data_IF_522816897898
#
_entry.id   IF_522816897898
#
_cell.length_a   1.000
_cell.length_b   1.000
_cell.length_c   1.000
_cell.angle_alpha   90.00
_cell.angle_beta   90.00
_cell.angle_gamma   90.00
#
_symmetry.space_group_name_H-M   'P 1'
#
loop_
_entity.id
_entity.type
_entity.pdbx_description
1 polymer ?
#
# COMPACT_ATOMS: atom_id res chain seq x y z
N UNK A 1 -19.18 4.68 -25.95
CA UNK A 1 -18.53 4.52 -27.27
C UNK A 1 -17.49 2.92 -27.59
N UNK A 2 -18.14 1.95 -26.50
CA UNK A 2 -16.80 0.33 -26.86
C UNK A 2 -17.93 -0.32 -27.18
N UNK A 3 -18.85 -0.34 -27.78
CA UNK A 3 -20.63 -1.49 -27.96
C UNK A 3 -20.41 -1.89 -29.15
N UNK A 4 -19.81 -0.76 -30.15
CA UNK A 4 -20.47 -1.14 -31.68
C UNK A 4 -19.55 -1.39 -32.68
N UNK A 5 -17.96 -1.32 -32.13
CA UNK A 5 -17.06 -1.33 -33.11
C UNK A 5 -16.65 -3.21 -33.70
N UNK A 6 -17.74 -3.87 -33.27
CA UNK A 6 -17.73 -5.49 -33.57
C UNK A 6 -18.22 -5.56 -34.68
N UNK A 7 -18.62 -4.61 -35.53
CA UNK A 7 -19.43 -4.91 -36.65
C UNK A 7 -18.99 -4.77 -38.04
N UNK A 8 -17.36 -4.47 -38.08
CA UNK A 8 -16.74 -4.18 -39.28
C UNK A 8 -14.81 -4.78 -39.55
N UNK A 9 -15.04 -5.66 -38.71
CA UNK A 9 -13.77 -6.67 -39.34
C UNK A 9 -14.24 -7.84 -40.24
N UNK A 10 -13.59 -7.95 -41.06
CA UNK A 10 -12.91 -9.48 -41.25
C UNK A 10 -12.73 -10.60 -40.80
N UNK A 11 -13.24 -11.42 -40.78
CA UNK A 11 -13.28 -12.56 -39.32
C UNK A 11 -11.51 -13.38 -40.35
N UNK A 12 -10.60 -12.58 -39.81
CA UNK A 12 -8.83 -13.24 -39.79
C UNK A 12 -9.27 -14.53 -39.02
N UNK A 13 -9.37 -15.69 -39.81
CA UNK A 13 -9.60 -16.71 -39.66
C UNK A 13 -8.02 -17.36 -39.70
N UNK A 14 -8.11 -18.28 -38.51
CA UNK A 14 -6.70 -19.58 -38.47
C UNK A 14 -5.08 -18.96 -38.72
N UNK A 15 -4.59 -18.01 -38.00
CA UNK A 15 -3.21 -18.47 -37.74
C UNK A 15 -2.35 -18.60 -36.57
N UNK A 16 -3.34 -20.23 -36.29
CA UNK A 16 -1.96 -21.03 -35.19
C UNK A 16 -0.79 -20.67 -35.55
N UNK A 17 -0.73 -19.43 -34.51
CA UNK A 17 1.22 -19.59 -34.58
C UNK A 17 1.39 -20.43 -33.40
N UNK A 18 2.53 -21.39 -33.68
CA UNK A 18 2.40 -22.50 -32.62
C UNK A 18 3.70 -21.80 -31.77
N UNK A 19 3.20 -21.57 -30.56
CA UNK A 19 4.18 -21.37 -29.64
C UNK A 19 4.74 -22.35 -29.17
N UNK A 20 6.15 -22.93 -29.34
CA UNK A 20 6.62 -24.01 -28.92
C UNK A 20 6.51 -24.23 -27.43
N UNK A 21 5.74 -25.15 -26.70
CA UNK A 21 6.37 -25.56 -25.58
C UNK A 21 7.18 -26.25 -25.59
N UNK A 22 8.57 -25.83 -24.79
CA UNK A 22 9.34 -26.29 -24.14
C UNK A 22 8.94 -27.08 -23.03
N UNK A 23 9.37 -28.41 -23.60
CA UNK A 23 8.48 -29.65 -22.25
C UNK A 23 10.70 -29.58 -21.87
N UNK A 24 10.60 -28.98 -21.14
CA UNK A 24 11.94 -29.26 -19.99
C UNK A 24 11.64 -30.48 -19.41
N UNK A 25 11.91 -31.73 -19.56
CA UNK A 25 12.11 -33.13 -19.05
C UNK A 25 13.07 -32.44 -18.10
N UNK A 26 12.81 -32.34 -16.41
CA UNK A 26 13.69 -32.75 -15.43
C UNK A 26 13.71 -34.06 -15.08
N UNK A 27 14.52 -34.98 -15.96
CA UNK A 27 14.93 -36.41 -15.26
C UNK A 27 16.41 -35.80 -14.84
N UNK A 28 17.06 -36.75 -13.39
CA UNK A 28 17.91 -36.93 -12.88
C UNK A 28 18.52 -35.01 -11.25
N UNK A 29 17.70 -35.34 -10.36
CA UNK A 29 18.67 -34.73 -9.59
C UNK A 29 18.93 -36.19 -8.37
N UNK A 30 19.72 -36.80 -8.50
CA UNK A 30 20.62 -38.23 -7.42
C UNK A 30 19.84 -37.77 -5.99
N UNK A 31 19.60 -39.18 -5.68
CA UNK A 31 18.73 -38.94 -4.58
C UNK A 31 19.99 -38.73 -3.52
N UNK A 32 20.24 -38.15 -2.49
CA UNK A 32 20.73 -38.32 -1.42
C UNK A 32 20.41 -38.86 -0.43
N UNK A 33 20.72 -40.10 0.05
CA UNK A 33 20.19 -41.23 0.90
C UNK A 33 20.03 -40.53 2.36
N UNK A 34 19.06 -40.15 3.38
CA UNK A 34 19.53 -39.99 4.23
C UNK A 34 18.37 -41.42 5.38
N UNK A 35 19.17 -41.70 6.08
CA UNK A 35 19.55 -43.21 6.58
C UNK A 35 18.32 -43.13 7.92
N UNK A 36 17.26 -43.14 7.96
CA UNK A 36 16.23 -43.70 8.96
C UNK A 36 16.33 -45.12 9.51
N UNK A 37 16.70 -45.46 10.68
CA UNK A 37 16.65 -46.68 11.70
C UNK A 37 15.46 -47.08 11.06
N UNK A 38 15.11 -48.71 10.68
CA UNK A 38 14.12 -48.75 10.78
C UNK A 38 13.79 -50.30 12.26
N UNK A 39 12.89 -49.40 13.08
CA UNK A 39 12.51 -49.97 14.67
C UNK A 39 11.27 -50.62 13.93
N UNK A 40 11.37 -52.13 13.93
CA UNK A 40 10.09 -53.07 13.76
C UNK A 40 9.30 -52.62 15.12
N UNK A 41 7.88 -52.17 14.50
CA UNK A 41 6.10 -52.55 14.97
C UNK A 41 5.65 -53.74 14.56
N UNK A 42 5.63 -54.69 15.37
CA UNK A 42 4.18 -55.21 15.54
C UNK A 42 3.06 -55.33 15.06
N UNK A 43 2.15 -55.89 14.50
CA UNK A 43 1.30 -56.38 14.25
C UNK A 43 -0.04 -55.73 14.75
N UNK A 44 -1.04 -54.46 14.91
CA UNK A 44 -1.97 -53.94 16.06
C UNK A 44 -3.00 -54.96 14.86
N UNK A 45 -3.90 -55.37 15.35
CA UNK A 45 -5.44 -55.88 14.89
C UNK A 45 -6.18 -55.12 14.37
N UNK A 46 -7.30 -55.78 13.41
CA UNK A 46 -8.33 -54.42 12.96
C UNK A 46 -9.41 -54.14 13.82
N UNK A 47 -9.23 -53.03 14.00
CA UNK A 47 -10.70 -52.11 15.20
C UNK A 47 -11.64 -51.74 13.84
N UNK A 48 -12.83 -52.67 13.34
CA UNK A 48 -14.22 -52.01 13.11
C UNK A 48 -14.44 -51.02 12.39
N UNK A 49 -14.77 -51.33 11.39
CA UNK A 49 -15.79 -50.31 10.11
C UNK A 49 -16.56 -49.92 11.17
N UNK A 50 -16.89 -48.38 10.40
CA UNK A 50 -18.35 -48.33 10.74
C UNK A 50 -18.39 -46.56 9.79
N UNK A 51 -19.01 -46.95 9.26
CA UNK A 51 -19.34 -45.56 7.74
C UNK A 51 -19.58 -44.27 7.95
N UNK A 52 -19.16 -43.60 7.35
CA UNK A 52 -20.07 -42.23 7.12
C UNK A 52 -19.94 -41.64 5.80
N UNK A 53 -21.13 -41.45 5.37
CA UNK A 53 -21.86 -40.56 4.08
C UNK A 53 -22.79 -39.73 4.62
N UNK A 54 -23.11 -38.63 4.64
CA UNK A 54 -23.83 -37.55 3.81
C UNK A 54 -23.24 -36.33 3.59
N UNK A 55 -22.35 -36.12 2.08
CA UNK A 55 -22.39 -34.70 1.97
C UNK A 55 -21.14 -34.82 1.04
N UNK A 56 -20.09 -34.93 1.80
CA UNK A 56 -18.85 -35.50 1.54
C UNK A 56 -17.75 -36.85 2.77
N UNK A 57 -16.58 -37.20 2.36
CA UNK A 57 -16.21 -38.25 3.09
C UNK A 57 -15.47 -37.06 4.25
N UNK A 58 -15.88 -37.09 6.15
CA UNK A 58 -15.43 -36.83 6.68
C UNK A 58 -14.13 -37.91 7.37
N UNK A 59 -13.45 -37.44 7.50
CA UNK A 59 -12.21 -38.48 8.50
C UNK A 59 -12.25 -38.71 9.94
N UNK A 60 -12.37 -39.69 10.06
CA UNK A 60 -12.54 -39.62 11.74
C UNK A 60 -11.10 -39.38 12.45
N UNK A 61 -11.54 -37.91 12.83
CA UNK A 61 -10.61 -37.52 14.31
C UNK A 61 -11.65 -37.30 15.39
N UNK A 62 -11.07 -37.28 16.42
CA UNK A 62 -11.56 -36.77 17.58
C UNK A 62 -12.75 -35.53 17.92
N UNK A 63 -12.38 -34.54 17.02
CA UNK A 63 -12.99 -33.25 17.41
C UNK A 63 -13.78 -33.02 16.02
N UNK A 64 -14.66 -34.10 15.25
CA UNK A 64 -15.57 -33.78 14.32
C UNK A 64 -16.52 -34.78 14.64
N UNK A 65 -16.40 -35.64 15.14
CA UNK A 65 -17.39 -36.95 15.59
C UNK A 65 -18.49 -36.73 16.30
N UNK A 66 -18.52 -35.47 17.43
CA UNK A 66 -19.66 -35.52 17.76
C UNK A 66 -20.75 -35.26 17.73
N UNK A 67 -20.89 -34.55 16.78
CA UNK A 67 -22.56 -33.86 16.11
C UNK A 67 -22.69 -34.55 14.43
N UNK A 68 -22.71 -36.09 14.61
CA UNK A 68 -23.11 -35.82 12.88
C UNK A 68 -24.61 -34.92 13.11
N UNK A 69 -24.40 -34.16 12.07
CA UNK A 69 -25.92 -33.23 12.23
C UNK A 69 -27.17 -33.90 11.20
N UNK A 70 -28.66 -33.67 12.11
CA UNK A 70 -29.52 -34.98 11.21
C UNK A 70 -29.23 -34.62 9.78
N UNK A 71 -30.26 -35.81 9.07
CA UNK A 71 -30.13 -36.20 7.48
C UNK A 71 -30.48 -34.66 6.97
N UNK A 72 -30.18 -34.45 6.06
CA UNK A 72 -31.09 -33.69 4.85
C UNK A 72 -32.31 -34.64 4.74
N UNK A 73 -33.47 -32.72 5.23
CA UNK A 73 -34.54 -33.46 5.02
C UNK A 73 -35.03 -33.35 3.66
N UNK A 74 -36.52 -33.53 3.70
CA UNK A 74 -36.96 -34.10 2.42
C UNK A 74 -37.10 -32.88 1.45
N UNK A 75 -37.38 -31.17 2.25
CA UNK A 75 -36.93 -29.86 1.19
C UNK A 75 -35.62 -29.77 0.76
N UNK A 76 -34.70 -30.14 1.32
CA UNK A 76 -33.35 -30.08 0.42
C UNK A 76 -33.38 -31.12 -0.72
N UNK A 77 -33.64 -32.22 -0.51
CA UNK A 77 -34.10 -33.22 -2.22
C UNK A 77 -34.76 -32.61 -2.54
N UNK A 78 -35.79 -32.45 -2.53
CA UNK A 78 -37.00 -31.48 -3.11
C UNK A 78 -36.21 -30.38 -4.31
N UNK A 79 -35.56 -29.77 -3.40
CA UNK A 79 -34.75 -28.21 -3.86
C UNK A 79 -33.66 -28.73 -5.18
N UNK A 80 -32.54 -29.75 -5.11
CA UNK A 80 -31.91 -30.22 -5.29
C UNK A 80 -32.32 -31.29 -6.76
N UNK A 81 -33.31 -31.61 -6.85
CA UNK A 81 -34.23 -32.21 -7.93
C UNK A 81 -34.53 -31.12 -8.84
N UNK A 82 -35.48 -29.91 -8.41
CA UNK A 82 -35.74 -28.92 -9.10
C UNK A 82 -34.95 -27.96 -9.24
N UNK A 83 -33.20 -27.87 -9.23
CA UNK A 83 -32.51 -27.31 -9.63
C UNK A 83 -31.79 -27.86 -10.53
N UNK A 84 -32.23 -29.54 -11.02
CA UNK A 84 -31.11 -30.27 -11.57
C UNK A 84 -29.65 -31.05 -11.20
N UNK A 85 -29.78 -30.26 -9.86
CA UNK A 85 -28.36 -30.48 -9.13
C UNK A 85 -27.76 -31.96 -8.95
N UNK A 86 -28.75 -32.93 -9.34
CA UNK A 86 -28.57 -34.33 -8.65
C UNK A 86 -27.46 -34.97 -10.15
N UNK A 87 -26.32 -34.97 -9.76
CA UNK A 87 -25.95 -35.26 -11.11
C UNK A 87 -25.52 -37.16 -10.74
N UNK A 88 -25.43 -37.94 -11.76
CA UNK A 88 -24.57 -39.15 -11.65
C UNK A 88 -23.63 -39.75 -10.40
N UNK A 89 -23.90 -40.17 -9.44
CA UNK A 89 -23.11 -40.68 -8.29
C UNK A 89 -21.32 -41.11 -8.85
N UNK A 90 -20.66 -40.05 -8.21
CA UNK A 90 -19.20 -40.26 -8.77
C UNK A 90 -18.39 -41.53 -7.59
N UNK A 91 -17.89 -42.46 -8.42
CA UNK A 91 -17.21 -43.75 -7.84
C UNK A 91 -16.03 -42.92 -6.66
N UNK A 92 -16.79 -44.00 -5.41
CA UNK A 92 -16.02 -43.58 -4.06
C UNK A 92 -14.58 -43.41 -4.33
N UNK A 93 -13.95 -42.49 -4.03
CA UNK A 93 -12.48 -42.41 -3.87
C UNK A 93 -11.77 -42.88 -2.55
N UNK A 94 -10.99 -43.64 -2.61
CA UNK A 94 -9.93 -44.04 -1.47
C UNK A 94 -9.71 -42.94 -0.14
N UNK A 95 -10.13 -43.60 0.62
CA UNK A 95 -9.91 -43.39 2.10
C UNK A 95 -8.70 -43.10 2.54
N UNK A 96 -8.54 -41.24 2.28
CA UNK A 96 -6.87 -40.80 3.30
C UNK A 96 -6.72 -41.33 4.91
N UNK A 97 -5.90 -41.65 5.48
CA UNK A 97 -5.91 -41.43 6.79
C UNK A 97 -4.32 -40.76 6.92
N UNK A 98 -4.60 -39.38 7.93
CA UNK A 98 -3.63 -39.27 8.22
C UNK A 98 -3.89 -38.47 9.43
N UNK A 99 -2.53 -38.50 10.52
CA UNK A 99 -2.64 -38.14 11.95
C UNK A 99 -2.78 -36.44 12.19
N UNK A 100 -3.70 -36.04 12.95
CA UNK A 100 -3.69 -34.47 12.95
C UNK A 100 -2.77 -34.36 14.47
N UNK A 101 -2.09 -33.16 14.33
CA UNK A 101 -1.93 -32.94 16.24
C UNK A 101 -2.84 -32.68 16.96
N UNK A 102 -3.29 -32.74 18.24
CA UNK A 102 -4.12 -32.98 19.17
C UNK A 102 -4.00 -31.06 19.22
N UNK A 103 -5.92 -31.10 19.22
CA UNK A 103 -6.42 -30.42 20.19
C UNK A 103 -6.37 -29.55 21.25
N UNK A 104 -6.12 -28.14 21.36
CA UNK A 104 -5.63 -27.17 22.27
C UNK A 104 -6.98 -27.32 22.83
N UNK A 105 -7.83 -27.91 23.41
CA UNK A 105 -9.27 -28.01 24.19
C UNK A 105 -10.06 -29.04 23.77
N UNK A 106 -11.35 -28.95 24.17
CA UNK A 106 -12.54 -30.06 23.88
C UNK A 106 -13.57 -30.16 22.38
N UNK A 107 -12.80 -29.07 21.80
CA UNK A 107 -13.58 -28.75 20.21
C UNK A 107 -12.32 -28.24 19.62
N UNK A 108 -13.40 -27.61 17.99
CA UNK A 108 -12.45 -27.11 17.40
C UNK A 108 -12.29 -25.34 17.31
N UNK A 109 -13.61 -24.94 18.33
CA UNK A 109 -13.97 -23.55 18.55
C UNK A 109 -12.44 -23.22 20.20
N UNK A 110 -12.79 -23.92 20.90
CA UNK A 110 -11.74 -23.88 22.01
C UNK A 110 -10.50 -23.58 21.09
N UNK A 111 -9.97 -24.89 20.54
CA UNK A 111 -8.60 -24.91 19.64
C UNK A 111 -8.49 -23.61 19.11
N UNK A 112 -9.32 -22.95 18.42
CA UNK A 112 -8.99 -21.72 18.26
C UNK A 112 -8.81 -20.30 18.95
N UNK A 113 -9.69 -20.61 19.68
CA UNK A 113 -9.67 -19.46 20.91
C UNK A 113 -8.06 -19.52 21.27
N UNK A 114 -7.77 -20.69 21.75
CA UNK A 114 -6.04 -20.99 22.60
C UNK A 114 -5.46 -20.57 21.62
N UNK A 115 -5.13 -21.00 20.53
CA UNK A 115 -4.43 -20.59 19.38
C UNK A 115 -4.53 -18.95 19.25
N UNK A 116 -5.46 -18.17 18.92
CA UNK A 116 -5.76 -17.10 18.87
C UNK A 116 -4.77 -16.08 20.05
N UNK A 117 -5.30 -16.45 21.60
CA UNK A 117 -4.97 -16.22 22.94
C UNK A 117 -3.00 -16.29 22.57
N UNK A 118 -2.45 -17.73 22.38
CA UNK A 118 -1.34 -17.96 22.44
C UNK A 118 -0.08 -16.62 21.41
N UNK A 119 -0.93 -16.88 20.26
CA UNK A 119 0.03 -16.09 19.10
C UNK A 119 -0.26 -14.60 19.28
N UNK A 120 -1.05 -13.73 19.92
CA UNK A 120 -1.40 -12.67 19.95
C UNK A 120 -0.83 -11.94 21.64
N UNK A 121 -0.76 -12.71 22.67
CA UNK A 121 -0.37 -12.30 24.21
C UNK A 121 0.17 -11.52 24.02
N UNK A 122 1.33 -11.45 23.79
CA UNK A 122 2.66 -10.44 24.15
C UNK A 122 2.11 -9.37 23.89
N UNK A 123 1.72 -9.10 22.18
CA UNK A 123 1.83 -8.57 20.67
C UNK A 123 0.26 -7.53 21.72
N UNK A 124 -1.13 -8.12 22.41
CA UNK A 124 -1.76 -7.47 22.90
C UNK A 124 -1.50 -6.71 24.11
N UNK A 125 -0.81 -6.72 24.47
CA UNK A 125 -0.26 -6.70 26.08
C UNK A 125 0.66 -5.33 25.60
N UNK A 126 1.54 -5.55 25.16
CA UNK A 126 2.38 -4.75 24.38
C UNK A 126 1.41 -3.06 24.02
N UNK A 127 0.68 -3.41 23.24
CA UNK A 127 -0.60 -2.24 22.79
C UNK A 127 -1.46 -2.08 23.58
N UNK A 128 -2.04 -2.82 24.18
CA UNK A 128 -3.35 -2.41 25.58
C UNK A 128 -2.09 -1.25 26.81
N UNK A 129 -0.58 -1.32 27.13
CA UNK A 129 -0.10 -0.38 27.92
C UNK A 129 0.45 0.59 26.71
N UNK A 130 0.70 0.44 25.07
CA UNK A 130 1.16 1.62 24.65
C UNK A 130 -0.55 2.67 24.98
N UNK A 131 -1.06 1.58 24.44
CA UNK A 131 -2.25 2.94 24.46
C UNK A 131 -2.92 3.64 25.68
N UNK A 132 -2.95 2.85 26.86
CA UNK A 132 -3.15 3.29 28.20
C UNK A 132 -2.01 4.57 28.54
N UNK A 133 -0.81 4.02 28.48
CA UNK A 133 0.20 4.90 29.28
C UNK A 133 0.29 6.31 28.62
N UNK A 134 0.85 7.36 28.93
CA UNK A 134 0.61 8.90 28.99
C UNK A 134 2.01 9.11 28.09
N UNK A 135 2.00 9.46 26.91
CA UNK A 135 3.47 10.24 26.27
C UNK A 135 4.33 10.80 26.88
N UNK A 136 5.42 10.43 26.62
CA UNK A 136 6.57 11.69 27.41
C UNK A 136 6.26 13.22 26.51
N UNK A 137 6.81 14.10 27.52
CA UNK A 137 6.83 15.06 26.63
C UNK A 137 7.90 15.63 25.67
N UNK A 138 7.04 16.83 24.96
CA UNK A 138 7.81 16.48 23.77
C UNK A 138 9.31 17.21 24.39
N UNK A 139 10.21 17.28 23.49
CA UNK A 139 11.47 18.78 23.88
C UNK A 139 11.16 19.55 23.08
N UNK A 140 11.84 21.10 24.09
CA UNK A 140 11.78 22.60 23.52
C UNK A 140 12.22 22.51 22.02
N UNK A 141 13.67 21.88 22.02
CA UNK A 141 13.98 22.15 21.19
C UNK A 141 14.93 20.52 20.54
N UNK A 142 14.44 20.34 18.89
CA UNK A 142 15.30 19.19 18.50
C UNK A 142 16.45 19.24 18.49
N UNK A 143 17.32 18.02 18.81
CA UNK A 143 18.32 17.47 18.18
C UNK A 143 18.50 17.20 16.69
N UNK A 144 19.49 17.61 15.99
CA UNK A 144 19.43 17.76 14.51
C UNK A 144 20.89 17.48 14.32
N UNK A 145 20.75 15.74 14.41
CA UNK A 145 21.77 14.69 14.10
C UNK A 145 21.53 13.54 13.99
N UNK A 146 22.26 13.15 13.18
CA UNK A 146 22.03 12.02 12.51
C UNK A 146 21.80 10.72 13.16
N UNK A 147 21.33 9.55 13.25
CA UNK A 147 20.69 8.41 13.71
C UNK A 147 19.71 8.23 14.66
N UNK A 148 19.67 7.65 15.78
CA UNK A 148 18.73 7.33 16.85
C UNK A 148 19.17 8.17 17.73
N UNK A 149 17.96 8.81 18.08
CA UNK A 149 17.82 10.36 19.56
C UNK A 149 16.53 9.78 20.58
N UNK A 150 17.11 9.23 21.52
CA UNK A 150 15.98 8.66 22.74
C UNK A 150 16.24 10.08 23.46
N UNK A 151 14.48 10.46 23.92
CA UNK A 151 14.47 11.88 24.35
C UNK A 151 14.30 11.01 26.75
N UNK A 152 14.59 11.57 27.36
CA UNK A 152 14.01 11.16 29.15
C UNK A 152 12.75 11.90 28.93
N UNK A 153 11.93 11.30 29.81
CA UNK A 153 10.28 11.59 29.99
C UNK A 153 9.58 12.65 30.42
N UNK A 154 11.27 13.58 30.66
CA UNK A 154 11.08 15.12 31.03
C UNK A 154 11.23 16.24 29.82
N UNK A 155 11.81 15.51 28.74
CA UNK A 155 11.82 16.04 27.08
C UNK A 155 13.42 17.14 27.39
N UNK A 156 14.22 16.84 28.29
CA UNK A 156 15.41 17.55 28.39
C UNK A 156 16.58 16.80 28.61
N UNK A 157 16.90 15.62 28.75
CA UNK A 157 17.98 14.65 27.93
C UNK A 157 17.90 13.83 27.00
N UNK A 158 18.99 14.41 25.92
CA UNK A 158 18.73 13.30 24.41
C UNK A 158 20.22 12.23 24.53
N UNK A 159 19.74 11.11 24.37
CA UNK A 159 20.91 10.32 24.42
C UNK A 159 21.03 9.64 23.22
N UNK A 160 21.82 9.82 22.39
CA UNK A 160 21.94 9.08 20.75
C UNK A 160 22.12 7.62 21.22
N UNK A 161 21.51 6.36 20.40
CA UNK A 161 20.81 5.15 20.60
C UNK A 161 20.90 4.64 19.05
N UNK A 162 21.14 3.34 19.00
CA UNK A 162 21.36 2.48 17.56
C UNK A 162 19.68 2.01 16.95
N UNK A 163 19.01 1.77 17.97
CA UNK A 163 17.90 1.71 17.86
C UNK A 163 16.83 1.65 19.11
N UNK A 164 15.59 1.77 18.94
CA UNK A 164 14.48 1.90 20.14
C UNK A 164 14.25 0.70 21.17
N UNK A 165 14.75 1.05 22.41
CA UNK A 165 14.43 -0.01 23.61
C UNK A 165 13.41 -0.77 23.70
N UNK A 166 12.05 -0.01 23.43
CA UNK A 166 11.07 -0.35 23.60
C UNK A 166 10.11 -1.79 23.04
N UNK A 167 9.71 -2.30 23.53
CA UNK A 167 8.75 -3.42 22.90
C UNK A 167 7.22 -3.15 22.25
N UNK A 168 6.82 -1.77 22.76
CA UNK A 168 5.63 -1.13 21.71
C UNK A 168 6.29 0.56 21.59
N UNK A 169 5.89 0.83 20.61
CA UNK A 169 6.24 2.25 20.27
C UNK A 169 5.10 2.46 18.60
N UNK A 170 4.65 3.60 19.03
CA UNK A 170 4.10 4.75 17.70
C UNK A 170 5.18 5.28 16.38
N UNK A 171 5.16 4.80 15.58
CA UNK A 171 6.32 5.38 14.50
C UNK A 171 5.56 5.81 13.49
N UNK A 172 6.34 7.03 12.99
CA UNK A 172 5.80 7.57 11.49
C UNK A 172 7.39 7.58 10.75
N UNK A 173 7.28 7.94 9.81
CA UNK A 173 8.04 8.22 8.47
C UNK A 173 7.76 8.71 7.29
N UNK A 174 8.42 10.39 6.94
CA UNK A 174 8.27 11.34 6.61
C UNK A 174 8.96 11.11 4.84
N UNK A 175 9.03 11.63 4.04
CA UNK A 175 10.09 11.25 2.76
C UNK A 175 9.60 13.03 1.82
N UNK A 176 11.03 12.68 1.85
CA UNK A 176 11.22 14.43 0.75
C UNK A 176 10.93 13.93 -0.77
N UNK A 177 9.77 13.99 -1.46
CA UNK A 177 9.27 13.06 -2.43
C UNK A 177 10.27 13.93 -3.74
N UNK A 178 10.48 15.04 -3.82
CA UNK A 178 11.61 15.53 -4.63
C UNK A 178 13.15 14.72 -5.12
N UNK A 179 13.17 14.21 -3.76
CA UNK A 179 14.76 13.80 -3.94
C UNK A 179 14.51 12.28 -3.77
N UNK A 180 13.59 11.94 -3.84
CA UNK A 180 13.57 10.38 -4.06
C UNK A 180 12.41 9.64 -3.07
N UNK A 181 12.92 8.20 -3.63
CA UNK A 181 11.91 7.41 -2.46
C UNK A 181 12.83 6.91 -1.17
N UNK A 182 13.14 8.06 -0.59
CA UNK A 182 14.34 7.66 0.82
C UNK A 182 13.77 8.48 2.03
N UNK A 183 13.70 7.46 2.78
CA UNK A 183 13.44 7.80 4.51
C UNK A 183 14.12 9.58 4.57
N UNK A 184 13.52 10.14 5.03
CA UNK A 184 13.94 11.70 5.23
C UNK A 184 14.16 12.00 6.86
N UNK A 185 12.87 11.71 7.64
CA UNK A 185 12.98 11.96 9.26
C UNK A 185 12.01 10.64 9.60
N UNK A 186 12.04 9.96 10.85
CA UNK A 186 11.64 9.29 11.27
C UNK A 186 11.37 9.37 12.57
N UNK A 187 10.09 9.49 13.28
CA UNK A 187 10.01 9.94 14.67
C UNK A 187 9.06 9.06 15.59
N UNK A 188 9.47 8.62 16.81
CA UNK A 188 8.22 7.36 17.57
C UNK A 188 8.08 8.09 18.65
N UNK A 189 7.44 7.93 19.38
CA UNK A 189 7.07 7.73 20.80
C UNK A 189 8.05 7.99 22.27
N UNK A 190 9.47 7.58 21.87
CA UNK A 190 10.52 7.28 22.91
C UNK A 190 11.85 8.27 22.19
N UNK A 191 11.95 8.07 20.63
CA UNK A 191 13.24 8.23 19.73
C UNK A 191 12.94 8.79 18.72
N UNK A 192 13.79 9.65 17.71
CA UNK A 192 13.63 9.46 16.57
C UNK A 192 15.06 10.07 15.40
N UNK A 193 14.71 9.80 14.48
CA UNK A 193 15.87 9.10 13.59
C UNK A 193 15.55 10.14 12.43
N UNK A 194 17.07 11.20 12.69
CA UNK A 194 16.85 12.07 11.84
C UNK A 194 18.27 11.09 10.61
N UNK A 195 17.80 10.88 9.31
CA UNK A 195 18.49 9.94 8.31
C UNK A 195 19.09 11.19 7.06
N UNK A 196 18.60 12.17 7.46
CA UNK A 196 19.68 13.44 6.73
C UNK A 196 20.80 13.69 7.10
N UNK A 197 21.81 13.23 6.22
CA UNK A 197 22.87 14.07 5.67
C UNK A 197 23.54 13.61 3.90
N UNK A 198 24.61 13.88 3.40
CA UNK A 198 24.62 14.27 2.29
C UNK A 198 24.77 12.58 1.37
N UNK A 199 24.22 11.82 2.39
CA UNK A 199 24.42 10.04 2.20
C UNK A 199 23.19 9.75 0.40
N UNK A 200 22.42 10.67 0.40
CA UNK A 200 21.33 10.38 -0.48
C UNK A 200 21.73 11.09 -1.81
N UNK A 201 22.45 12.20 -1.56
CA UNK A 201 22.43 12.93 -2.89
C UNK A 201 22.67 12.30 -4.14
N UNK A 202 23.40 10.99 -3.97
CA UNK A 202 23.75 10.60 -5.24
C UNK A 202 23.30 9.24 -5.61
N UNK A 203 22.22 8.48 -4.88
CA UNK A 203 21.65 7.22 -4.54
C UNK A 203 20.71 7.09 -5.83
N UNK A 204 20.89 6.19 -6.71
CA UNK A 204 19.85 5.76 -7.67
C UNK A 204 18.37 5.18 -6.80
N UNK A 205 19.27 4.07 -5.94
CA UNK A 205 18.50 3.01 -5.44
C UNK A 205 18.55 2.94 -3.79
N UNK A 206 17.48 2.53 -2.88
CA UNK A 206 17.73 2.29 -1.59
C UNK A 206 18.36 1.39 -1.27
N UNK A 207 19.39 1.30 -0.19
CA UNK A 207 20.06 -0.47 -0.09
C UNK A 207 19.26 -0.44 1.55
N UNK A 208 19.99 -1.73 2.01
CA UNK A 208 19.39 -2.16 3.49
C UNK A 208 19.97 -1.49 4.55
N UNK A 209 21.26 -0.88 4.17
CA UNK A 209 22.38 0.10 4.98
C UNK A 209 21.80 1.59 5.13
N UNK A 210 20.67 2.29 4.49
CA UNK A 210 19.80 2.95 3.81
C UNK A 210 18.49 3.03 5.17
N UNK A 211 17.84 1.86 5.29
CA UNK A 211 16.34 1.57 5.88
C UNK A 211 16.57 1.81 7.27
N UNK A 212 15.67 2.07 8.48
CA UNK A 212 15.06 1.93 9.09
C UNK A 212 15.88 0.69 10.25
N UNK A 213 16.90 1.09 11.31
CA UNK A 213 16.85 -0.06 11.81
C UNK A 213 16.11 0.20 13.46
N UNK A 214 15.20 -0.87 13.80
CA UNK A 214 14.00 -0.95 14.61
C UNK A 214 14.72 -1.85 15.63
N UNK A 215 15.68 -2.86 15.44
CA UNK A 215 15.64 -3.94 16.12
C UNK A 215 17.38 -4.07 16.24
N UNK A 216 17.87 -4.87 17.33
CA UNK A 216 19.15 -5.38 17.46
C UNK A 216 19.70 -6.80 16.60
N UNK A 217 18.87 -7.62 16.43
CA UNK A 217 19.17 -8.86 16.09
C UNK A 217 17.82 -9.75 15.27
N UNK A 218 18.37 -9.96 14.15
CA UNK A 218 16.92 -10.81 12.85
C UNK A 218 16.80 -11.81 13.81
N UNK A 219 15.40 -12.89 13.17
CA UNK A 219 15.58 -14.51 14.02
C UNK A 219 14.03 -14.21 14.56
N UNK A 220 13.56 -15.03 14.14
CA UNK A 220 12.49 -15.81 15.41
C UNK A 220 12.77 -15.64 16.59
N UNK A 221 13.52 -17.04 16.88
CA UNK A 221 14.16 -17.30 18.33
C UNK A 221 14.71 -15.91 18.74
N UNK A 222 15.40 -15.56 18.32
CA UNK A 222 15.90 -14.45 18.77
C UNK A 222 16.03 -12.80 19.13
N UNK A 223 14.76 -12.64 18.38
CA UNK A 223 13.96 -11.03 18.67
C UNK A 223 13.13 -11.06 19.11
N UNK A 224 12.92 -10.71 20.18
CA UNK A 224 11.74 -10.56 21.40
C UNK A 224 10.39 -10.01 20.57
N UNK A 225 9.48 -10.40 21.07
CA UNK A 225 7.92 -9.64 20.35
C UNK A 225 8.20 -8.23 20.79
N UNK A 226 7.75 -7.66 19.52
CA UNK A 226 7.58 -6.30 19.44
C UNK A 226 6.43 -5.76 18.90
N UNK A 227 5.78 -4.44 19.16
CA UNK A 227 4.87 -4.24 18.50
C UNK A 227 4.70 -2.79 17.62
N UNK A 228 4.97 -2.84 16.49
CA UNK A 228 4.92 -0.96 16.22
C UNK A 228 3.69 -0.64 15.95
N UNK A 229 3.33 0.42 16.15
CA UNK A 229 1.78 1.30 15.59
C UNK A 229 1.92 2.27 14.53
N UNK A 230 0.88 2.48 13.71
CA UNK A 230 1.17 3.07 12.59
C UNK A 230 -0.25 3.65 12.41
N UNK A 231 -0.03 4.69 11.50
CA UNK A 231 -0.98 5.02 10.63
C UNK A 231 -1.00 4.74 9.18
N UNK A 232 -1.81 4.35 8.31
CA UNK A 232 -1.18 3.69 7.21
C UNK A 232 0.07 2.87 7.13
N UNK A 233 0.04 2.03 8.07
CA UNK A 233 1.72 1.68 8.48
C UNK A 233 2.47 0.89 7.33
N UNK A 234 1.41 0.21 6.16
CA UNK A 234 2.51 -0.46 5.62
C UNK A 234 3.31 0.21 4.55
N UNK A 235 3.01 1.89 4.62
CA UNK A 235 4.15 2.27 4.07
C UNK A 235 5.93 2.94 4.67
N UNK A 236 5.43 3.03 6.57
CA UNK A 236 6.49 3.30 6.80
C UNK A 236 7.39 1.84 7.60
N UNK A 237 6.32 0.91 7.26
CA UNK A 237 7.23 -0.75 7.25
C UNK A 237 7.74 -0.95 6.02
N UNK A 238 8.02 -0.16 4.93
CA UNK A 238 8.75 -0.16 3.80
C UNK A 238 10.22 0.22 3.54
N UNK A 239 10.27 0.95 5.19
CA UNK A 239 11.27 1.82 5.69
C UNK A 239 12.43 1.29 6.57
N UNK A 240 11.60 0.23 6.92
CA UNK A 240 12.02 -0.70 7.82
C UNK A 240 13.48 -2.06 7.73
N UNK A 241 14.81 -1.59 8.46
CA UNK A 241 15.59 -2.79 8.02
C UNK A 241 15.34 -3.68 7.57
N UNK A 242 14.88 -4.95 9.08
CA UNK A 242 14.59 -5.82 9.56
C UNK A 242 13.28 -6.24 9.23
N UNK A 243 12.40 -5.89 8.17
CA UNK A 243 11.47 -6.21 7.43
C UNK A 243 11.83 -6.87 6.37
N UNK A 244 13.36 -7.14 5.69
CA UNK A 244 13.78 -7.33 4.44
C UNK A 244 14.52 -8.84 5.12
N UNK A 245 14.57 -9.30 6.16
CA UNK A 245 15.50 -9.99 6.85
C UNK A 245 14.46 -11.07 6.50
N UNK A 246 15.67 -12.31 5.90
CA UNK A 246 15.19 -14.04 5.34
C UNK A 246 14.44 -14.43 6.67
N UNK A 247 15.34 -14.41 7.61
CA UNK A 247 15.29 -15.04 8.97
C UNK A 247 13.91 -14.23 9.75
N UNK A 248 13.54 -13.42 9.24
CA UNK A 248 12.37 -13.05 9.60
C UNK A 248 12.39 -12.10 10.90
N UNK A 249 11.43 -11.88 11.64
CA UNK A 249 11.16 -11.21 12.81
C UNK A 249 10.00 -11.27 13.83
N UNK A 250 10.22 -11.52 15.10
CA UNK A 250 8.80 -11.25 15.98
C UNK A 250 8.31 -9.87 15.78
N UNK A 251 8.77 -8.62 15.28
CA UNK A 251 8.39 -7.71 15.39
C UNK A 251 6.81 -7.74 14.54
N UNK A 252 5.96 -6.95 15.19
CA UNK A 252 4.54 -7.07 14.27
C UNK A 252 4.04 -5.74 13.88
N UNK A 253 3.05 -5.82 13.16
CA UNK A 253 2.68 -4.00 12.73
C UNK A 253 1.11 -4.06 13.29
N UNK A 254 0.78 -2.84 13.75
CA UNK A 254 -0.78 -2.69 14.52
C UNK A 254 -1.25 -0.95 13.39
N UNK A 255 -1.87 -1.61 12.69
CA UNK A 255 -2.06 -0.28 11.56
C UNK A 255 -3.63 0.55 12.41
N UNK A 256 -3.37 2.00 12.72
CA UNK A 256 -4.73 2.77 13.05
C UNK A 256 -5.71 3.05 12.24
N UNK A 257 -5.43 2.76 11.32
CA UNK A 257 -6.02 3.23 10.03
C UNK A 257 -7.29 1.84 9.54
N UNK A 258 -6.47 0.41 9.46
CA UNK A 258 -7.18 -0.82 9.66
C UNK A 258 -7.92 -0.60 10.28
N UNK A 259 -7.60 -0.53 11.70
CA UNK A 259 -8.30 -0.74 13.28
C UNK A 259 -9.73 0.27 12.94
N UNK A 260 -9.47 1.68 12.45
CA UNK A 260 -10.32 2.16 12.23
C UNK A 260 -11.03 1.82 11.36
N UNK A 261 -11.29 1.30 10.45
CA UNK A 261 -11.77 0.69 8.94
C UNK A 261 -12.82 -0.45 9.64
N UNK A 262 -12.16 -1.08 10.41
CA UNK A 262 -12.86 -2.20 11.30
C UNK A 262 -14.02 -1.49 11.90
N UNK A 263 -13.89 -0.25 13.11
CA UNK A 263 -14.49 -0.20 13.93
C UNK A 263 -15.61 0.97 13.24
N UNK A 264 -14.95 2.00 12.58
CA UNK A 264 -16.10 3.50 12.16
C UNK A 264 -15.67 3.89 10.54
N UNK A 265 -15.34 2.78 9.81
CA UNK A 265 -14.97 2.63 8.31
C UNK A 265 -16.14 2.95 7.58
N UNK A 266 -16.19 3.59 6.50
CA UNK A 266 -17.07 4.18 5.46
C UNK A 266 -16.72 2.94 4.15
N UNK A 267 -18.33 3.19 4.06
CA UNK A 267 -18.33 2.31 2.92
C UNK A 267 -18.22 3.04 1.28
N UNK A 268 -18.03 2.64 0.14
CA UNK A 268 -17.81 3.79 -1.03
C UNK A 268 -18.55 4.97 -1.19
N UNK A 269 -20.00 4.60 -0.96
CA UNK A 269 -21.42 5.06 -1.15
C UNK A 269 -21.05 6.73 -0.06
N UNK A 270 -20.93 6.08 1.31
CA UNK A 270 -20.69 7.05 1.95
C UNK A 270 -19.37 7.86 1.79
N UNK A 271 -18.66 7.28 1.82
CA UNK A 271 -17.20 8.04 1.46
C UNK A 271 -17.77 8.77 0.31
N UNK A 272 -17.88 8.70 -0.52
CA UNK A 272 -18.67 9.29 -1.81
C UNK A 272 -19.24 10.62 -1.19
N UNK A 273 -20.93 11.06 -0.47
CA UNK A 273 -21.70 11.44 0.72
C UNK A 273 -20.51 12.70 1.58
N UNK A 274 -19.78 11.73 2.22
CA UNK A 274 -19.05 12.64 3.10
C UNK A 274 -17.82 13.74 2.32
N UNK A 275 -17.64 13.07 1.30
CA UNK A 275 -16.42 14.08 0.51
C UNK A 275 -17.06 15.10 -0.20
N UNK A 276 -18.41 14.90 -0.80
CA UNK A 276 -19.06 15.83 -1.10
C UNK A 276 -20.04 17.47 -0.29
N UNK A 277 -19.98 16.40 1.13
CA UNK A 277 -20.40 17.30 2.16
C UNK A 277 -19.10 18.02 2.66
N UNK A 278 -17.90 17.78 2.74
CA UNK A 278 -16.75 18.51 3.02
C UNK A 278 -16.09 19.63 2.35
N UNK A 279 -16.79 19.34 1.09
CA UNK A 279 -16.48 20.07 -0.41
C UNK A 279 -17.81 21.23 -0.56
N UNK A 280 -18.54 21.24 0.38
CA UNK A 280 -19.82 22.19 -0.18
C UNK A 280 -20.19 22.79 1.74
N UNK A 281 -19.94 24.26 1.43
CA UNK A 281 -19.78 25.14 2.66
C UNK A 281 -21.26 25.26 2.25
N UNK A 282 -21.95 24.48 1.60
CA UNK A 282 -23.69 25.12 1.16
C UNK A 282 -24.62 24.17 1.01
N UNK A 283 -24.56 23.43 2.11
CA UNK A 283 -24.71 21.63 2.67
C UNK A 283 -26.58 21.79 3.35
N UNK A 284 -26.70 23.01 3.18
CA UNK A 284 -27.87 23.65 3.77
C UNK A 284 -29.40 23.22 3.47
N UNK A 285 -29.47 22.43 2.26
CA UNK A 285 -30.80 21.28 2.02
C UNK A 285 -30.09 20.13 1.36
N UNK A 286 -29.46 19.22 1.74
CA UNK A 286 -29.78 17.65 2.11
C UNK A 286 -30.47 17.10 3.06
N UNK A 287 -31.32 15.90 2.47
CA UNK A 287 -31.77 15.39 3.87
C UNK A 287 -30.91 15.36 5.38
N UNK A 288 -31.76 15.14 6.58
CA UNK A 288 -31.56 15.54 7.47
C UNK A 288 -30.24 15.06 7.84
N UNK A 289 -29.23 15.92 8.43
CA UNK A 289 -27.66 15.00 9.07
C UNK A 289 -28.12 14.73 10.41
N UNK A 290 -28.13 13.33 10.47
CA UNK A 290 -28.18 12.78 11.68
C UNK A 290 -28.50 11.12 11.59
N UNK A 291 -27.04 10.56 11.70
CA UNK A 291 -26.89 9.30 12.75
C UNK A 291 -25.39 8.24 12.28
N UNK A 292 -24.81 8.76 11.38
CA UNK A 292 -23.85 7.89 11.09
C UNK A 292 -22.10 8.63 10.72
N UNK A 293 -22.41 10.14 9.96
CA UNK A 293 -21.69 11.02 10.02
C UNK A 293 -20.72 10.88 11.20
N UNK A 294 -21.48 11.76 12.43
CA UNK A 294 -21.09 11.80 13.62
C UNK A 294 -19.80 10.31 14.48
N UNK A 295 -20.44 9.50 14.04
CA UNK A 295 -19.78 8.11 14.42
C UNK A 295 -19.06 7.67 13.44
N UNK A 296 -18.28 8.07 12.57
CA UNK A 296 -17.61 7.71 11.65
C UNK A 296 -16.96 9.02 10.44
N UNK A 297 -15.60 8.78 10.20
CA UNK A 297 -14.56 9.07 9.35
C UNK A 297 -13.86 8.76 7.86
N UNK A 298 -13.21 9.68 7.36
CA UNK A 298 -12.53 9.39 6.14
C UNK A 298 -10.97 8.80 6.60
N UNK A 299 -10.25 8.28 5.93
CA UNK A 299 -9.30 7.38 6.05
C UNK A 299 -8.06 8.08 6.53
N UNK A 300 -7.85 9.51 6.32
CA UNK A 300 -6.94 10.11 6.68
C UNK A 300 -6.72 10.41 8.18
N UNK A 301 -5.07 10.78 8.50
CA UNK A 301 -4.70 10.56 10.61
C UNK A 301 -5.54 11.82 10.90
N UNK A 302 -5.86 13.11 9.85
CA UNK A 302 -6.50 14.26 10.47
C UNK A 302 -7.95 14.03 10.60
N UNK A 303 -8.94 13.38 10.15
CA UNK A 303 -9.87 12.92 10.07
C UNK A 303 -10.07 11.70 11.04
N UNK A 304 -9.66 11.12 11.45
CA UNK A 304 -9.35 9.80 12.19
C UNK A 304 -8.95 10.33 13.45
N UNK A 305 -8.51 11.40 13.93
CA UNK A 305 -8.03 12.00 15.18
C UNK A 305 -9.16 12.82 15.40
N UNK A 306 -9.58 13.48 14.41
CA UNK A 306 -10.33 14.52 14.81
C UNK A 306 -11.98 13.44 15.64
N UNK A 307 -12.42 12.37 15.11
CA UNK A 307 -13.63 11.64 15.52
C UNK A 307 -12.86 11.15 16.66
N UNK A 308 -11.91 10.39 16.92
CA UNK A 308 -11.64 9.81 18.41
C UNK A 308 -10.99 11.00 19.83
N UNK A 309 -10.28 11.73 18.88
CA UNK A 309 -10.14 13.40 19.95
C UNK A 309 -11.33 14.25 20.44
N UNK A 310 -12.61 14.15 20.08
CA UNK A 310 -13.35 15.06 20.22
C UNK A 310 -13.65 16.26 19.60
N UNK A 311 -13.12 16.15 18.18
CA UNK A 311 -12.74 17.29 17.38
C UNK A 311 -11.65 18.38 17.09
N UNK A 312 -10.52 17.76 18.21
CA UNK A 312 -9.40 18.00 17.62
C UNK A 312 -8.65 17.91 16.46
N UNK A 313 -7.82 19.14 15.75
CA UNK A 313 -7.65 18.87 14.78
C UNK A 313 -5.47 18.68 14.51
N UNK A 314 -5.58 18.43 13.45
CA UNK A 314 -4.45 18.61 12.95
C UNK A 314 -3.90 19.86 11.97
N UNK A 315 -2.82 20.44 12.40
CA UNK A 315 -2.08 21.22 11.20
C UNK A 315 -1.29 20.63 9.72
N UNK A 316 -2.01 21.02 8.57
CA UNK A 316 -1.72 20.28 7.60
C UNK A 316 -0.63 20.82 6.73
N UNK A 317 0.14 22.07 7.23
CA UNK A 317 0.60 23.05 6.29
C UNK A 317 2.12 22.61 6.24
N UNK A 318 2.57 22.07 7.45
CA UNK A 318 4.22 21.07 7.68
C UNK A 318 4.44 20.93 6.45
N UNK A 319 3.70 19.61 5.83
CA UNK A 319 3.79 18.39 4.95
C UNK A 319 4.14 19.20 4.01
N UNK A 320 3.45 20.23 3.21
CA UNK A 320 4.03 20.76 2.20
C UNK A 320 5.29 20.71 1.57
N UNK A 321 6.32 21.17 2.97
CA UNK A 321 7.50 20.88 2.36
C UNK A 321 8.17 19.60 1.98
N UNK A 322 7.71 18.76 2.82
CA UNK A 322 8.40 17.62 1.88
C UNK A 322 7.66 16.56 1.05
N UNK A 323 6.69 17.31 0.39
CA UNK A 323 6.02 16.94 -1.53
C UNK A 323 6.44 18.25 -2.25
N UNK A 324 6.83 18.97 -1.37
CA UNK A 324 7.31 20.06 -3.38
C UNK A 324 8.89 20.81 -2.32
N UNK A 325 9.43 20.83 -1.14
CA UNK A 325 10.30 21.60 -0.80
C UNK A 325 11.10 20.51 -1.71
N UNK A 326 12.64 21.18 -1.22
CA UNK A 326 13.98 19.99 -1.22
C UNK A 326 14.62 19.71 0.27
N UNK A 327 15.41 18.77 -0.18
CA UNK A 327 16.31 18.55 1.75
C UNK A 327 16.69 19.92 2.41
N UNK A 328 17.14 21.06 1.44
CA UNK A 328 17.34 21.50 2.05
C UNK A 328 16.38 22.74 2.83
N UNK A 329 15.72 22.90 2.15
CA UNK A 329 14.25 23.27 2.89
C UNK A 329 13.82 22.60 4.15
N UNK A 330 13.84 21.38 4.29
CA UNK A 330 13.83 20.48 5.02
C UNK A 330 14.64 20.56 6.40
N UNK A 331 16.04 20.67 5.96
CA UNK A 331 16.93 21.21 7.00
C UNK A 331 16.76 22.81 7.49
N UNK A 332 16.25 23.40 6.82
CA UNK A 332 16.38 25.11 7.62
C UNK A 332 15.26 24.64 8.35
N UNK A 333 13.77 24.20 8.17
CA UNK A 333 12.54 24.20 8.88
C UNK A 333 12.75 22.93 9.90
N UNK A 334 13.59 22.04 10.02
CA UNK A 334 13.43 21.01 10.57
C UNK A 334 13.26 21.02 11.73
N UNK A 335 12.98 22.31 12.64
CA UNK A 335 12.19 22.14 13.73
C UNK A 335 10.68 22.07 13.81
N UNK A 336 10.05 22.94 13.00
CA UNK A 336 9.08 22.83 13.29
C UNK A 336 8.37 21.64 11.93
N UNK A 337 8.91 20.65 11.14
CA UNK A 337 8.57 19.38 10.68
C UNK A 337 8.70 18.72 11.55
N UNK A 338 9.95 18.53 12.58
CA UNK A 338 10.01 17.56 13.64
C UNK A 338 8.79 18.14 14.18
N UNK A 339 8.69 19.20 14.60
CA UNK A 339 7.31 18.93 16.06
C UNK A 339 5.93 18.66 15.03
N UNK A 340 5.92 18.79 13.65
CA UNK A 340 4.78 18.02 12.76
C UNK A 340 4.59 16.67 13.02
N UNK A 341 5.72 16.19 12.85
CA UNK A 341 5.88 14.57 12.99
C UNK A 341 6.04 13.76 14.15
N UNK A 342 6.20 14.83 15.23
CA UNK A 342 5.84 14.46 16.42
C UNK A 342 4.68 14.20 17.01
N UNK A 343 3.74 15.30 16.16
CA UNK A 343 2.13 15.57 16.67
C UNK A 343 1.67 14.56 15.74
N UNK A 344 1.86 14.34 14.52
CA UNK A 344 1.02 13.05 13.92
C UNK A 344 1.19 11.21 14.94
N UNK A 345 2.56 11.78 15.77
CA UNK A 345 2.82 10.51 16.03
C UNK A 345 1.81 10.80 17.70
N UNK A 346 1.88 11.39 18.24
CA UNK A 346 1.30 11.92 19.17
C UNK A 346 -0.43 11.87 18.85
N UNK A 347 -1.06 12.11 17.81
CA UNK A 347 -2.08 11.86 17.22
C UNK A 347 -2.62 10.62 17.09
N UNK A 348 -1.49 9.46 16.36
CA UNK A 348 -1.95 8.03 16.43
C UNK A 348 -1.76 7.30 17.88
N UNK A 349 -0.80 7.91 18.65
CA UNK A 349 -1.14 7.07 19.97
C UNK A 349 -2.27 7.21 20.43
N UNK A 350 -2.88 8.81 20.59
CA UNK A 350 -4.45 9.08 21.49
C UNK A 350 -5.58 8.08 20.73
N UNK A 351 -5.22 8.12 19.01
CA UNK A 351 -6.43 7.39 18.63
C UNK A 351 -6.42 6.01 19.12
N UNK A 352 -4.95 5.22 19.03
CA UNK A 352 -4.91 3.69 19.41
C UNK A 352 -5.48 3.40 20.64
N UNK A 353 -5.48 4.51 21.75
CA UNK A 353 -5.82 4.57 23.31
C UNK A 353 -7.10 4.62 23.22
N UNK A 354 -7.67 5.26 22.29
CA UNK A 354 -9.60 5.07 22.51
C UNK A 354 -9.89 3.82 21.17
N UNK A 355 -9.16 3.86 20.20
CA UNK A 355 -9.65 2.82 19.21
C UNK A 355 -9.52 1.01 19.48
N UNK A 356 -8.08 0.85 19.97
CA UNK A 356 -8.00 -0.66 20.23
C UNK A 356 -8.72 -1.12 21.45
N UNK A 357 -9.57 -0.28 22.69
CA UNK A 357 -10.62 -1.07 23.41
C UNK A 357 -12.05 -1.22 22.66
N UNK A 358 -12.40 -0.23 21.93
CA UNK A 358 -13.51 -0.32 20.42
C UNK A 358 -13.20 -1.73 19.99
N UNK A 359 -11.87 -1.61 19.18
CA UNK A 359 -11.82 -2.77 18.45
C UNK A 359 -12.23 -4.24 19.15
N UNK A 360 -11.31 -4.59 20.34
CA UNK A 360 -11.81 -5.87 21.02
C UNK A 360 -13.07 -5.71 21.21
N UNK A 361 -14.09 -4.55 21.70
CA UNK A 361 -15.48 -4.98 21.80
C UNK A 361 -16.01 -5.23 20.68
N UNK A 362 -15.88 -5.36 19.49
CA UNK A 362 -16.47 -5.10 18.35
C UNK A 362 -15.94 -6.64 18.03
N UNK A 363 -14.74 -7.41 17.96
CA UNK A 363 -14.03 -8.68 17.52
C UNK A 363 -13.68 -9.00 18.67
N UNK A 364 -14.62 -9.83 20.01
CA UNK A 364 -13.59 -10.03 20.58
C UNK A 364 -12.80 -11.33 20.61
N UNK A 365 -13.30 -12.12 19.48
CA UNK A 365 -12.34 -13.20 19.20
C UNK A 365 -10.66 -13.14 18.91
N UNK A 366 -9.84 -13.66 19.95
CA UNK A 366 -8.41 -13.27 19.80
C UNK A 366 -7.83 -13.95 18.18
N UNK A 367 -8.18 -14.69 17.80
CA UNK A 367 -7.65 -15.00 16.24
C UNK A 367 -7.74 -13.92 15.38
N UNK A 368 -9.08 -12.78 15.53
CA UNK A 368 -9.13 -12.05 14.67
C UNK A 368 -7.77 -10.95 14.86
N UNK A 369 -7.70 -10.55 15.94
CA UNK A 369 -6.48 -10.16 16.03
C UNK A 369 -5.22 -10.22 16.30
N UNK A 370 -4.81 -11.73 16.06
CA UNK A 370 -3.70 -12.78 15.68
C UNK A 370 -3.71 -12.47 13.87
N UNK A 371 -4.36 -12.81 13.46
CA UNK A 371 -4.59 -12.67 12.12
C UNK A 371 -4.56 -11.62 11.78
N UNK A 372 -5.21 -10.80 11.85
CA UNK A 372 -4.30 -9.29 11.69
C UNK A 372 -2.96 -8.93 11.78
N UNK A 373 -2.41 -9.49 12.49
CA UNK A 373 -1.11 -8.78 12.81
C UNK A 373 -0.23 -10.15 11.74
N UNK A 374 -0.49 -11.41 11.81
CA UNK A 374 0.04 -12.26 11.01
C UNK A 374 -0.13 -11.19 8.94
N UNK A 375 -0.98 -11.00 8.72
CA UNK A 375 -1.00 -10.75 7.90
C UNK A 375 -0.12 -8.93 7.21
N UNK A 376 0.07 -8.18 8.36
CA UNK A 376 0.97 -7.31 8.40
C UNK A 376 2.44 -7.53 7.98
N UNK A 377 2.30 -8.41 8.19
CA UNK A 377 4.28 -9.53 7.98
C UNK A 377 4.35 -9.78 6.69
N UNK A 378 3.04 -9.89 5.89
CA UNK A 378 3.25 -10.28 4.26
C UNK A 378 4.52 -10.18 3.38
N UNK A 379 5.39 -10.60 2.76
CA UNK A 379 6.46 -10.14 1.80
C UNK A 379 6.02 -10.81 0.50
N UNK A 380 6.57 -9.94 -0.58
CA UNK A 380 6.46 -10.20 -2.08
C UNK A 380 7.97 -10.72 -2.65
N UNK A 381 8.41 -12.00 -2.77
CA UNK A 381 9.78 -12.26 -2.90
C UNK A 381 9.85 -11.93 -4.48
N UNK A 382 10.62 -10.65 -4.72
CA UNK A 382 11.00 -10.68 -6.16
C UNK A 382 12.32 -10.90 -6.15
N UNK A 383 13.02 -11.14 -7.53
CA UNK A 383 14.17 -11.10 -8.43
C UNK A 383 14.49 -9.94 -9.12
N UNK A 384 15.88 -10.06 -9.67
CA UNK A 384 16.26 -9.43 -11.37
C UNK A 384 15.15 -9.26 -11.94
N UNK A 385 14.43 -10.43 -12.88
CA UNK A 385 13.45 -10.24 -13.77
C UNK A 385 12.52 -9.50 -13.40
N UNK A 386 12.18 -9.03 -12.23
CA UNK A 386 11.19 -8.06 -11.83
C UNK A 386 11.46 -6.60 -12.89
N UNK A 387 12.56 -6.11 -12.71
CA UNK A 387 13.24 -4.76 -13.34
C UNK A 387 13.05 -5.30 -15.32
N UNK A 388 13.48 -6.30 -15.52
CA UNK A 388 12.98 -6.89 -17.23
C UNK A 388 11.77 -6.61 -17.23
N UNK A 389 10.88 -7.51 -16.17
CA UNK A 389 9.32 -7.43 -16.72
C UNK A 389 8.48 -6.24 -16.35
N UNK A 390 9.21 -4.88 -15.97
CA UNK A 390 8.36 -3.43 -15.83
C UNK A 390 8.97 -2.89 -16.78
N UNK A 391 10.47 -3.18 -17.66
CA UNK A 391 10.69 -2.35 -18.88
C UNK A 391 10.23 -3.18 -20.22
N UNK A 392 9.94 -4.50 -19.94
CA UNK A 392 9.16 -5.13 -21.02
C UNK A 392 7.82 -5.18 -21.18
N UNK A 393 7.30 -4.63 -19.95
CA UNK A 393 5.70 -4.18 -20.22
C UNK A 393 5.64 -2.89 -20.62
N UNK A 394 6.32 -1.97 -20.24
CA UNK A 394 6.38 -0.26 -20.38
C UNK A 394 6.86 -0.34 -21.25
N UNK A 395 7.42 -0.58 -22.04
CA UNK A 395 7.66 -1.11 -23.96
C UNK A 395 6.94 -0.96 -24.37
N UNK A 396 6.10 -2.43 -24.47
CA UNK A 396 4.85 -2.77 -25.16
C UNK A 396 3.80 -1.58 -24.85
N UNK A 397 3.73 -1.06 -23.32
CA UNK A 397 2.49 0.05 -23.53
C UNK A 397 2.84 0.83 -24.75
N UNK A 398 4.13 1.49 -24.56
CA UNK A 398 4.52 2.72 -25.45
C UNK A 398 4.45 2.88 -26.70
N UNK A 399 4.90 1.54 -27.28
CA UNK A 399 4.72 0.92 -28.53
C UNK A 399 2.72 0.71 -28.77
N UNK A 400 1.98 0.22 -28.20
CA UNK A 400 0.74 0.35 -28.28
C UNK A 400 0.11 1.70 -28.41
N UNK A 401 0.47 2.61 -27.26
CA UNK A 401 0.42 4.30 -27.30
C UNK A 401 0.91 4.81 -28.68
N UNK A 402 2.14 4.61 -29.28
CA UNK A 402 2.57 5.19 -30.71
C UNK A 402 1.81 4.49 -31.82
N UNK A 403 1.44 3.70 -31.73
CA UNK A 403 0.36 2.75 -32.97
C UNK A 403 -0.73 3.46 -33.22
N UNK A 404 -1.70 3.53 -31.42
CA UNK A 404 -2.73 4.07 -31.58
C UNK A 404 -2.60 5.26 -32.34
N UNK A 405 -2.15 5.84 -31.71
CA UNK A 405 -1.57 7.95 -32.14
C UNK A 405 -1.45 8.02 -33.42
N UNK A 406 -0.52 6.89 -34.17
CA UNK A 406 -0.28 6.97 -35.70
C UNK A 406 -2.09 6.62 -36.27
N UNK A 407 -2.60 5.39 -36.00
CA UNK A 407 -3.80 5.15 -36.32
C UNK A 407 -4.67 6.71 -36.14
N UNK A 408 -4.48 6.70 -34.90
CA UNK A 408 -5.66 8.13 -34.92
C UNK A 408 -5.32 9.13 -35.97
N UNK A 409 -4.28 9.80 -35.77
CA UNK A 409 -3.94 10.67 -36.71
C UNK A 409 -3.67 10.52 -38.18
N UNK A 410 -3.85 9.15 -38.54
CA UNK A 410 -4.23 8.80 -39.59
C UNK A 410 -5.86 9.00 -40.42
N UNK A 411 -6.38 7.80 -39.37
CA UNK A 411 -7.93 8.43 -39.53
C UNK A 411 -8.16 10.07 -39.44
N UNK A 412 -7.38 11.00 -38.39
CA UNK A 412 -7.82 12.56 -38.82
C UNK A 412 -7.52 12.88 -40.18
N UNK A 413 -6.04 12.75 -40.32
CA UNK A 413 -5.95 13.53 -41.20
C UNK A 413 -6.56 12.78 -42.44
N UNK A 414 -7.40 11.86 -42.72
CA UNK A 414 -7.96 11.36 -43.80
C UNK A 414 -9.47 12.25 -43.58
N UNK A 415 -9.91 12.09 -42.57
CA UNK A 415 -11.23 12.76 -42.49
C UNK A 415 -10.75 14.28 -42.59
N UNK A 416 -9.92 15.25 -42.06
CA UNK A 416 -9.82 16.32 -42.52
C UNK A 416 -9.82 16.69 -43.92
N UNK A 417 -9.09 15.75 -44.66
CA UNK A 417 -9.45 15.58 -46.31
C UNK A 417 -10.73 16.04 -46.91
N UNK A 418 -11.63 15.51 -46.24
CA UNK A 418 -13.30 15.91 -46.68
C UNK A 418 -13.50 17.23 -46.00
N UNK A 419 -12.67 18.01 -45.83
CA UNK A 419 -13.24 19.22 -45.36
C UNK A 419 -13.12 20.00 -47.18
N UNK A 420 -12.56 19.37 -47.96
CA UNK A 420 -12.41 19.94 -49.02
C UNK A 420 -13.81 19.21 -50.05
N UNK A 421 -14.53 20.17 -50.89
CA UNK A 421 -15.83 20.28 -51.06
C UNK A 421 -17.02 19.97 -50.27
N UNK A 422 -16.77 20.14 -48.82
CA UNK A 422 -17.86 19.85 -48.01
C UNK A 422 -18.45 18.15 -47.71
N UNK A 423 -16.74 17.05 -48.25
CA UNK A 423 -17.69 16.14 -48.31
C UNK A 423 -18.05 15.46 -46.88
N UNK A 424 -17.39 15.88 -45.96
CA UNK A 424 -17.63 15.50 -44.53
C UNK A 424 -19.30 15.37 -43.40
N UNK A 425 -20.01 16.72 -44.84
CA UNK A 425 -21.42 16.50 -44.50
C UNK A 425 -22.56 15.27 -44.93
N UNK A 426 -21.67 14.18 -45.86
CA UNK A 426 -22.47 13.12 -46.09
C UNK A 426 -21.95 12.04 -45.01
N UNK A 427 -20.91 12.19 -44.19
CA UNK A 427 -21.05 11.05 -43.44
C UNK A 427 -21.64 11.44 -41.53
N UNK A 428 -22.59 10.96 -41.56
CA UNK A 428 -23.56 11.50 -40.11
C UNK A 428 -22.46 11.36 -39.15
N UNK A 429 -21.37 10.49 -38.97
CA UNK A 429 -20.76 10.49 -37.69
C UNK A 429 -19.61 11.65 -38.16
N UNK A 430 -19.34 12.41 -38.60
CA UNK A 430 -18.65 13.42 -38.38
C UNK A 430 -19.59 15.35 -38.53
N UNK A 431 -20.55 14.89 -38.31
CA UNK A 431 -21.77 16.37 -37.80
C UNK A 431 -21.86 17.07 -36.83
N UNK A 432 -21.64 16.32 -35.82
CA UNK A 432 -21.19 17.09 -34.21
C UNK A 432 -19.42 17.53 -34.30
N UNK A 433 -18.73 17.74 -34.91
CA UNK A 433 -17.41 17.92 -35.03
C UNK A 433 -17.00 19.21 -35.85
N UNK A 434 -16.26 20.25 -34.77
CA UNK A 434 -15.76 21.49 -35.43
C UNK A 434 -14.84 21.44 -36.19
N UNK A 435 -15.48 21.78 -37.65
CA UNK A 435 -14.80 21.78 -38.82
C UNK A 435 -13.97 23.55 -39.28
N UNK A 436 -13.88 23.91 -38.13
CA UNK A 436 -13.42 25.78 -38.38
C UNK A 436 -12.29 25.71 -38.30
N UNK A 437 -11.42 26.30 -39.18
CA UNK A 437 -10.15 26.47 -39.93
C UNK A 437 -9.14 27.89 -39.60
N UNK A 438 -8.46 27.04 -38.91
CA UNK A 438 -7.23 28.38 -38.30
C UNK A 438 -6.64 28.99 -39.59
N UNK A 439 -6.64 30.63 -39.56
CA UNK A 439 -5.62 31.43 -40.77
C UNK A 439 -4.38 30.99 -40.01
N UNK A 440 -3.58 30.41 -40.85
CA UNK A 440 -1.68 30.36 -40.65
C UNK A 440 -1.48 31.53 -40.78
N UNK A 441 -0.90 32.24 -40.13
CA UNK A 441 -0.43 33.74 -40.14
C UNK A 441 0.98 33.21 -40.61
N UNK A 442 1.37 33.36 -41.92
CA UNK A 442 2.75 33.18 -42.45
C UNK A 442 3.59 34.49 -41.84
N UNK A 443 4.25 34.38 -40.94
CA UNK A 443 5.13 35.41 -40.88
C UNK A 443 6.10 36.12 -42.11
N UNK A 444 5.42 37.54 -42.87
CA UNK A 444 6.24 37.90 -43.80
C UNK A 444 7.50 38.10 -43.29
N UNK A 445 8.87 37.57 -43.98
CA UNK A 445 10.06 38.29 -43.98
C UNK A 445 10.02 39.39 -43.43
N UNK A 446 11.10 40.08 -42.33
CA UNK A 446 11.45 41.56 -42.30
C UNK A 446 11.58 42.17 -43.56
N UNK A 447 11.05 43.28 -43.89
CA UNK A 447 11.13 44.04 -45.42
C UNK A 447 12.27 44.93 -44.70
N UNK A 448 13.17 45.33 -45.28
CA UNK A 448 14.44 45.65 -44.57
C UNK A 448 14.42 47.41 -45.49
N UNK A 449 13.59 48.07 -44.69
CA UNK A 449 12.93 49.58 -44.82
C UNK A 449 12.41 50.38 -43.83
N UNK A 450 12.32 50.86 -42.90
CA UNK A 450 13.04 52.22 -43.42
C UNK A 450 13.36 52.22 -41.56
N UNK A 451 14.45 52.50 -41.06
CA UNK A 451 14.39 53.77 -39.78
C UNK A 451 14.50 54.94 -39.96
N UNK A 452 13.29 55.41 -39.80
CA UNK A 452 13.03 56.73 -38.96
C UNK A 452 11.91 57.30 -38.37
N UNK A 453 12.33 57.41 -37.05
CA UNK A 453 11.40 58.58 -36.31
C UNK A 453 10.43 58.59 -35.24
N UNK A 454 11.00 58.94 -33.95
CA UNK A 454 9.18 59.32 -33.40
C UNK A 454 8.49 58.83 -32.43
N UNK A 455 9.09 57.83 -31.13
CA UNK A 455 8.75 58.60 -29.86
C UNK A 455 7.34 58.99 -29.94
N UNK A 456 6.24 58.68 -28.69
CA UNK A 456 6.86 58.65 -27.37
C UNK A 456 5.24 57.61 -26.93
N UNK A 457 5.56 57.13 -25.54
CA UNK A 457 4.87 56.85 -24.67
C UNK A 457 3.77 55.92 -24.59
N UNK A 458 3.24 54.54 -23.72
CA UNK A 458 2.08 53.99 -23.45
C UNK A 458 2.31 52.55 -22.79
N UNK A 459 3.58 52.48 -21.47
CA UNK A 459 2.83 51.43 -20.44
C UNK A 459 2.23 50.34 -21.23
N UNK A 460 3.16 49.13 -20.08
CA UNK A 460 2.85 47.92 -19.75
C UNK A 460 3.53 46.63 -20.17
N UNK A 461 4.47 45.97 -19.73
CA UNK A 461 4.38 44.52 -18.76
C UNK A 461 5.44 43.36 -19.23
N UNK A 462 6.31 43.06 -18.57
CA UNK A 462 6.49 41.89 -18.43
C UNK A 462 7.14 40.62 -19.56
N UNK A 463 8.58 40.91 -19.78
CA UNK A 463 8.48 39.50 -20.27
C UNK A 463 10.53 39.38 -20.61
N UNK A 464 11.05 39.86 -19.99
CA UNK A 464 12.82 39.70 -20.05
C UNK A 464 13.58 39.48 -18.74
N UNK A 465 13.27 38.28 -18.12
CA UNK A 465 14.59 37.97 -17.08
C UNK A 465 14.53 36.77 -17.05
N UNK A 466 14.24 35.89 -18.24
CA UNK A 466 14.46 34.25 -18.26
C UNK A 466 15.84 33.89 -19.20
N UNK A 467 16.33 34.88 -20.51
CA UNK A 467 17.33 34.49 -20.98
C UNK A 467 19.20 34.64 -20.58
N UNK A 468 19.50 35.86 -19.31
CA UNK A 468 20.58 36.35 -19.36
C UNK A 468 21.17 36.02 -17.71
N UNK A 469 20.54 34.65 -17.37
CA UNK A 469 21.31 33.89 -16.33
C UNK A 469 22.12 32.53 -17.02
N UNK A 470 21.99 32.16 -17.83
CA UNK A 470 22.56 31.24 -18.63
C UNK A 470 23.86 31.31 -19.28
N UNK A 471 24.83 32.56 -19.27
CA UNK A 471 25.85 32.61 -20.00
C UNK A 471 26.69 33.12 -19.06
N UNK A 472 26.08 33.35 -17.96
CA UNK A 472 27.21 33.76 -17.01
C UNK A 472 28.16 32.56 -16.33
N UNK A 473 27.16 31.43 -15.95
CA UNK A 473 27.95 30.00 -15.25
C UNK A 473 28.92 29.06 -16.14
N UNK A 474 29.08 29.62 -17.23
CA UNK A 474 30.11 29.50 -17.85
C UNK A 474 31.72 29.61 -18.37
N UNK A 475 31.79 30.44 -17.78
CA UNK A 475 32.90 30.88 -17.51
C UNK A 475 33.91 31.80 -16.69
N UNK A 476 33.64 30.37 -15.42
CA UNK A 476 34.06 29.94 -14.16
C UNK A 476 34.71 28.88 -14.63
N UNK A 477 35.25 28.00 -15.03
CA UNK A 477 35.98 26.69 -15.08
C UNK A 477 37.05 26.39 -16.24
N UNK A 478 37.54 27.22 -16.37
CA UNK A 478 38.98 26.84 -17.06
C UNK A 478 40.06 26.80 -15.89
N UNK A 479 40.74 25.50 -15.70
CA UNK A 479 41.69 25.11 -15.15
C UNK A 479 43.22 25.93 -15.63
N UNK A 480 44.07 26.43 -13.99
CA UNK A 480 44.96 27.09 -14.03
C UNK A 480 45.87 25.80 -14.17
N UNK A 481 46.62 25.78 -15.22
CA UNK A 481 48.50 24.65 -14.83
C UNK A 481 49.23 25.94 -15.10
N UNK A 482 50.22 25.62 -14.37
CA UNK A 482 51.83 25.76 -13.92
C UNK A 482 52.31 26.71 -13.16
N UNK A 483 52.80 26.24 -12.01
CA UNK A 483 53.92 25.69 -12.13
C UNK A 483 54.60 25.26 -10.55
#
# INVERSE_FOLDING_TARGET
MLTQIRARLPRLRDRTVAVGGLRQNATSISETKCDLETKKRAPLQPHRSADAVAGRYTVKSSATFRQARPRSGPEERATLERTKAVGPTHDATTQVDFELPPLLGSDLDEHFLELGRRYSKDYRLAADVLGSNPLPRQPPRWSFAPGWTKYSNDGKHAVAVDYPDETSLVFDVEVCMREGHFPTLATCRVGRLLLVGERFRWKERVRLSDLIPLERTTGLEKSPARVIVGHNVGFDRSFVREQYAIEGSRLRFLDTLSLHMCVSGLTSFQRALSMASKSSETAARGPPVELWQDLSSLNNLADVYKLYSGGRELKKEARDTFVNGTLQDVAEDFQELMTYCANDVVATHLVLGKLLPLYFERFPHPVSFAGMLEMSTAYLPVNQNWERYLKEADSVYEDYQQELKQMLTSIANSACRLLHGEAYKKDPWLWDLDWTVQSIRIKKAPTASEVTSKSTKGTKASSKKRLARASEAKRAMEPVARQ
#
